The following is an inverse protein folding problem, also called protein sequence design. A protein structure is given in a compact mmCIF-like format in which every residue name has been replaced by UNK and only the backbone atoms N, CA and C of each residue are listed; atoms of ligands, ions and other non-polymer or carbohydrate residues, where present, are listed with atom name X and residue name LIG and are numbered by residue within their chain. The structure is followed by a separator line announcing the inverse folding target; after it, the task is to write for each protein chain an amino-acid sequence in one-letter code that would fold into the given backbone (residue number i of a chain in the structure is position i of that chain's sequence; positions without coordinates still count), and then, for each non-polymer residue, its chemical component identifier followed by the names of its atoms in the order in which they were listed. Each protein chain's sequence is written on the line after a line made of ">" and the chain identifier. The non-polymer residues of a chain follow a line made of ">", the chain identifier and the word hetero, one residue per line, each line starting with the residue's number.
data_IF_049933553191
#
_entry.id   IF_049933553191
#
_cell.length_a   1.000
_cell.length_b   1.000
_cell.length_c   1.000
_cell.angle_alpha   90.00
_cell.angle_beta   90.00
_cell.angle_gamma   90.00
#
_symmetry.space_group_name_H-M   'P 1'
#
loop_
_entity.id
_entity.type
_entity.pdbx_description
1 polymer ?
#
# COMPACT_ATOMS: atom_id res chain seq x y z
N UNK A 1 -48.82 40.26 53.34
CA UNK A 1 -48.17 41.25 53.89
C UNK A 1 -47.01 40.82 53.24
N UNK A 2 -46.43 41.88 52.38
CA UNK A 2 -44.84 41.51 51.56
C UNK A 2 -43.55 41.90 52.37
N UNK A 3 -42.20 40.98 53.08
CA UNK A 3 -41.34 41.65 53.21
C UNK A 3 -40.37 40.55 52.50
N UNK A 4 -39.01 40.93 51.80
CA UNK A 4 -38.62 40.93 50.86
C UNK A 4 -37.22 40.20 50.83
N UNK A 5 -36.27 39.65 49.60
CA UNK A 5 -35.40 39.25 49.35
C UNK A 5 -34.33 39.54 50.27
N UNK A 6 -32.85 38.55 50.39
CA UNK A 6 -31.41 38.87 50.01
C UNK A 6 -30.90 38.10 49.71
N UNK A 7 -30.38 38.07 48.43
CA UNK A 7 -29.16 37.51 47.98
C UNK A 7 -28.08 37.38 48.80
N UNK A 8 -27.39 36.37 48.32
CA UNK A 8 -25.55 36.26 48.18
C UNK A 8 -25.39 34.85 46.87
N UNK A 9 -24.69 35.36 46.20
CA UNK A 9 -24.12 34.33 44.75
C UNK A 9 -23.07 34.12 45.55
N UNK A 10 -22.55 33.09 45.47
CA UNK A 10 -21.28 32.56 45.45
C UNK A 10 -20.71 31.63 44.44
N UNK A 11 -21.01 31.77 42.74
CA UNK A 11 -20.22 31.05 42.27
C UNK A 11 -18.60 30.77 41.69
N UNK A 12 -18.66 30.41 42.46
CA UNK A 12 -16.78 29.74 42.05
C UNK A 12 -17.08 29.62 40.66
N UNK A 13 -16.41 30.86 39.92
CA UNK A 13 -15.82 30.58 38.58
C UNK A 13 -14.27 29.58 38.17
N UNK A 14 -14.55 28.50 38.55
CA UNK A 14 -12.93 27.45 38.10
C UNK A 14 -13.10 28.12 36.59
N UNK A 15 -12.30 28.76 36.27
CA UNK A 15 -11.44 29.12 34.85
C UNK A 15 -10.69 28.22 34.80
N UNK A 16 -11.24 26.89 34.12
CA UNK A 16 -10.29 26.08 33.46
C UNK A 16 -9.89 26.46 32.38
N UNK A 17 -8.74 26.62 32.94
CA UNK A 17 -7.33 26.59 31.33
C UNK A 17 -6.88 25.01 31.10
N UNK A 18 -8.70 24.96 29.49
CA UNK A 18 -7.95 23.95 28.86
C UNK A 18 -7.23 24.56 27.57
N UNK A 19 -5.97 23.43 28.36
CA UNK A 19 -4.53 23.42 27.81
C UNK A 19 -5.39 22.56 26.46
N UNK A 20 -5.37 23.39 25.08
CA UNK A 20 -5.56 22.81 23.84
C UNK A 20 -4.74 22.12 23.12
N UNK A 21 -4.14 21.17 23.96
CA UNK A 21 -3.44 20.02 22.86
C UNK A 21 -4.18 19.54 21.81
N UNK A 22 -3.68 20.38 20.32
CA UNK A 22 -3.82 20.24 19.07
C UNK A 22 -3.67 18.48 19.04
N UNK A 23 -4.92 17.91 18.67
CA UNK A 23 -5.31 16.36 18.37
C UNK A 23 -4.39 16.31 16.96
N UNK A 24 -3.47 15.39 17.24
CA UNK A 24 -2.46 14.81 15.66
C UNK A 24 -4.11 14.14 15.17
N UNK A 25 -4.53 14.58 13.39
CA UNK A 25 -5.96 14.05 13.25
C UNK A 25 -5.03 13.16 12.08
N UNK A 26 -5.21 11.72 12.08
CA UNK A 26 -5.23 11.25 10.48
C UNK A 26 -6.70 10.93 10.12
N UNK A 27 -6.93 11.59 8.79
CA UNK A 27 -7.82 11.05 8.25
C UNK A 27 -7.30 10.50 6.96
N UNK A 28 -8.38 9.16 7.25
CA UNK A 28 -8.43 7.97 6.03
C UNK A 28 -9.56 7.85 5.18
N UNK A 29 -9.73 7.79 4.02
CA UNK A 29 -10.46 8.26 3.42
C UNK A 29 -10.74 6.88 2.42
N UNK A 30 -11.09 5.66 2.11
CA UNK A 30 -11.36 4.85 0.94
C UNK A 30 -13.17 5.33 0.15
N UNK A 31 -12.51 5.40 -1.44
CA UNK A 31 -13.31 4.77 -2.32
C UNK A 31 -14.01 3.84 -2.35
N UNK A 32 -15.42 3.45 -3.06
CA UNK A 32 -16.10 2.67 -3.23
C UNK A 32 -14.90 1.56 -4.19
N UNK A 33 -15.44 0.18 -3.97
CA UNK A 33 -14.58 -0.71 -5.45
C UNK A 33 -15.37 -0.12 -6.29
N UNK A 34 -14.78 -0.16 -7.71
CA UNK A 34 -15.49 -0.03 -8.79
C UNK A 34 -15.14 -1.01 -9.97
N UNK A 35 -15.95 -1.71 -10.64
CA UNK A 35 -15.45 -2.53 -11.73
C UNK A 35 -14.63 -2.09 -12.81
N UNK A 36 -13.17 -2.97 -13.10
CA UNK A 36 -12.57 -2.44 -13.99
C UNK A 36 -11.89 -3.80 -15.28
N UNK A 37 -11.99 -4.88 -14.39
CA UNK A 37 -11.70 -5.90 -15.46
C UNK A 37 -13.10 -7.06 -14.98
N UNK A 38 -13.11 -7.91 -15.68
CA UNK A 38 -14.17 -9.23 -15.18
C UNK A 38 -13.32 -9.72 -13.99
N UNK A 39 -13.69 -9.82 -13.04
CA UNK A 39 -13.06 -10.13 -11.35
C UNK A 39 -12.10 -9.28 -11.05
N UNK A 40 -11.83 -8.28 -11.52
CA UNK A 40 -10.73 -6.92 -11.06
C UNK A 40 -11.54 -5.83 -10.59
N UNK A 41 -11.71 -5.31 -9.20
CA UNK A 41 -11.95 -4.04 -8.94
C UNK A 41 -11.37 -3.18 -8.53
N UNK A 42 -11.44 -1.74 -8.76
CA UNK A 42 -10.18 -1.23 -7.89
C UNK A 42 -10.90 -0.18 -7.20
N UNK A 43 -10.76 0.45 -5.73
CA UNK A 43 -10.63 1.06 -4.71
C UNK A 43 -9.09 2.41 -5.11
N UNK A 44 -9.45 3.52 -4.61
CA UNK A 44 -8.69 4.89 -3.84
C UNK A 44 -8.22 4.86 -2.59
N UNK A 45 -7.51 4.96 -1.97
CA UNK A 45 -7.10 5.22 -0.42
C UNK A 45 -6.65 6.65 -0.67
N UNK A 46 -6.91 7.53 0.64
CA UNK A 46 -5.95 8.55 0.68
C UNK A 46 -6.24 8.58 2.33
N UNK A 47 -4.53 9.11 2.67
CA UNK A 47 -4.32 8.92 4.16
C UNK A 47 -3.66 10.52 4.22
N UNK A 48 -4.36 11.37 4.92
CA UNK A 48 -3.92 12.85 4.96
C UNK A 48 -3.57 12.35 7.46
N UNK A 49 -2.72 12.92 7.05
CA UNK A 49 -1.62 12.86 8.33
C UNK A 49 -0.80 14.29 9.06
N UNK A 50 -1.40 14.88 10.00
CA UNK A 50 -0.10 16.21 10.55
C UNK A 50 0.57 15.86 11.79
N UNK A 51 0.41 14.35 12.32
CA UNK A 51 1.35 13.86 13.20
C UNK A 51 2.41 14.13 13.47
N UNK A 52 3.49 14.44 11.87
CA UNK A 52 4.85 14.48 12.15
C UNK A 52 4.91 16.16 11.77
N UNK A 53 3.96 16.97 11.37
CA UNK A 53 4.32 17.86 10.46
C UNK A 53 3.32 18.88 10.95
N UNK A 54 3.45 20.56 10.86
CA UNK A 54 2.48 20.86 10.34
C UNK A 54 1.70 21.51 9.20
N UNK A 55 2.06 21.00 8.42
CA UNK A 55 1.90 20.66 6.87
C UNK A 55 1.51 19.71 6.77
N UNK A 56 -0.33 19.12 6.26
CA UNK A 56 -0.92 17.91 5.87
C UNK A 56 0.13 17.04 5.09
N UNK A 57 0.69 15.66 6.13
CA UNK A 57 1.44 14.72 4.76
C UNK A 57 0.27 13.63 3.77
N UNK A 58 0.35 13.82 2.77
CA UNK A 58 -0.65 13.10 2.11
C UNK A 58 0.05 11.68 1.11
N UNK A 59 -0.53 10.48 1.76
CA UNK A 59 -0.20 9.05 1.12
C UNK A 59 -1.54 8.17 0.31
N UNK A 60 -1.40 7.84 -1.04
CA UNK A 60 -2.21 7.12 -1.38
C UNK A 60 -1.79 6.06 -2.35
N UNK A 61 -3.21 5.31 -1.77
CA UNK A 61 -3.14 4.37 -2.12
C UNK A 61 -4.40 3.54 -2.96
N UNK A 62 -3.48 2.73 -4.62
CA UNK A 62 -4.74 2.64 -5.39
C UNK A 62 -5.05 0.68 -5.04
N UNK A 63 -6.31 0.42 -5.03
CA UNK A 63 -6.09 -1.38 -4.34
C UNK A 63 -6.88 -1.56 -5.31
N UNK A 64 -6.23 -2.69 -5.93
CA UNK A 64 -6.77 -4.09 -6.62
C UNK A 64 -7.23 -5.27 -5.86
N UNK A 65 -8.44 -5.16 -5.75
CA UNK A 65 -9.32 -6.70 -5.60
C UNK A 65 -9.52 -7.87 -6.69
N UNK A 66 -9.23 -8.38 -6.32
CA UNK A 66 -9.11 -9.77 -7.47
C UNK A 66 -9.86 -10.80 -7.26
N UNK A 67 -11.26 -11.47 -7.86
CA UNK A 67 -11.73 -12.67 -7.61
C UNK A 67 -10.64 -13.21 -8.23
N UNK A 68 -10.21 -14.25 -7.37
CA UNK A 68 -9.88 -15.63 -8.28
C UNK A 68 -10.88 -16.63 -8.60
N UNK A 69 -11.54 -16.68 -8.35
CA UNK A 69 -12.67 -17.82 -8.91
C UNK A 69 -13.36 -17.24 -10.23
N UNK A 70 -13.16 -16.23 -10.61
CA UNK A 70 -13.65 -15.03 -11.85
C UNK A 70 -13.02 -15.25 -13.09
N UNK A 71 -13.75 -16.08 -14.12
CA UNK A 71 -13.60 -16.79 -15.65
C UNK A 71 -12.25 -15.84 -16.14
N UNK A 72 -11.12 -16.97 -16.34
CA UNK A 72 -10.24 -16.29 -16.97
C UNK A 72 -9.17 -14.93 -16.16
N UNK A 73 -9.22 -15.77 -14.62
CA UNK A 73 -8.35 -14.84 -13.66
C UNK A 73 -6.78 -15.70 -13.98
N UNK A 74 -5.73 -15.03 -14.08
CA UNK A 74 -4.60 -15.59 -13.92
C UNK A 74 -3.23 -14.79 -13.60
N UNK A 75 -2.39 -15.36 -13.03
CA UNK A 75 -0.90 -14.60 -12.71
C UNK A 75 0.16 -15.23 -13.34
N UNK A 76 1.21 -14.08 -13.72
CA UNK A 76 2.12 -14.23 -14.39
C UNK A 76 3.41 -13.62 -13.99
N UNK A 77 4.59 -13.67 -13.61
CA UNK A 77 5.84 -13.02 -13.00
C UNK A 77 6.61 -13.02 -14.14
N UNK A 78 7.56 -11.75 -13.77
CA UNK A 78 8.91 -11.97 -15.12
C UNK A 78 9.61 -13.49 -15.36
N UNK A 79 9.82 -13.98 -16.22
CA UNK A 79 10.11 -15.29 -16.52
C UNK A 79 11.99 -14.89 -16.51
N UNK A 80 12.60 -16.25 -16.55
CA UNK A 80 13.74 -16.06 -16.59
C UNK A 80 14.19 -15.59 -17.90
N UNK A 81 15.57 -14.74 -17.73
CA UNK A 81 16.11 -13.97 -19.15
C UNK A 81 17.64 -13.52 -18.82
N UNK A 82 18.68 -13.52 -19.88
CA UNK A 82 19.70 -12.95 -19.65
C UNK A 82 20.74 -13.58 -18.91
N UNK A 83 21.71 -13.31 -18.25
CA UNK A 83 23.08 -14.35 -18.07
C UNK A 83 22.66 -14.29 -16.55
N UNK A 84 21.55 -13.43 -15.91
CA UNK A 84 21.27 -13.67 -13.98
C UNK A 84 19.90 -14.62 -14.12
N UNK A 85 19.17 -14.41 -13.18
CA UNK A 85 17.90 -15.25 -12.72
C UNK A 85 16.62 -14.42 -13.59
N UNK A 86 16.99 -13.48 -13.98
CA UNK A 86 16.07 -12.34 -15.01
C UNK A 86 16.75 -11.42 -15.44
N UNK A 87 16.06 -10.24 -16.49
CA UNK A 87 16.01 -9.14 -17.03
C UNK A 87 15.26 -7.93 -16.18
N UNK A 88 15.48 -7.20 -15.50
CA UNK A 88 15.12 -6.00 -14.88
C UNK A 88 13.80 -5.25 -16.19
N UNK A 89 12.71 -4.57 -15.78
CA UNK A 89 11.79 -4.15 -16.70
C UNK A 89 10.89 -2.81 -15.87
N UNK A 90 10.41 -1.74 -16.20
CA UNK A 90 9.44 -1.09 -15.37
C UNK A 90 8.46 -1.93 -15.51
N UNK A 91 7.50 -1.84 -14.75
CA UNK A 91 5.99 -2.18 -14.54
C UNK A 91 5.25 -1.96 -15.61
N UNK A 92 5.55 -0.53 -16.16
CA UNK A 92 4.58 -0.35 -17.37
C UNK A 92 5.48 -1.30 -18.88
N UNK A 93 6.34 -1.18 -19.17
CA UNK A 93 7.19 -2.24 -19.37
C UNK A 93 6.81 -3.77 -19.68
N UNK A 94 6.96 -4.32 -18.17
CA UNK A 94 5.60 -5.72 -18.02
C UNK A 94 4.69 -5.85 -18.58
N UNK A 95 3.64 -4.57 -18.23
CA UNK A 95 2.18 -4.39 -18.24
C UNK A 95 2.24 -4.57 -19.56
N UNK A 96 3.23 -3.87 -20.91
CA UNK A 96 2.94 -3.83 -22.23
C UNK A 96 3.23 -4.85 -22.99
N UNK A 97 4.41 -5.52 -22.42
CA UNK A 97 4.93 -6.96 -23.18
C UNK A 97 3.91 -8.20 -22.76
N UNK A 98 3.61 -8.13 -21.68
CA UNK A 98 2.95 -9.38 -21.61
C UNK A 98 1.01 -9.15 -21.48
N UNK A 99 0.43 -8.20 -22.26
CA UNK A 99 -0.48 -7.69 -22.40
C UNK A 99 -1.50 -7.89 -21.35
N UNK A 100 -0.89 -7.95 -19.95
CA UNK A 100 -1.37 -8.00 -18.65
C UNK A 100 -2.28 -6.63 -18.49
N UNK A 101 -3.77 -6.68 -17.15
CA UNK A 101 -4.65 -5.82 -16.93
C UNK A 101 -4.01 -4.97 -15.64
N UNK A 102 -3.32 -5.52 -14.89
CA UNK A 102 -2.99 -5.07 -13.92
C UNK A 102 -1.10 -5.62 -13.63
N UNK A 103 -0.41 -4.99 -13.34
CA UNK A 103 0.94 -4.75 -12.75
C UNK A 103 1.61 -4.29 -11.47
N UNK A 104 2.38 -4.87 -10.71
CA UNK A 104 2.85 -4.43 -9.54
C UNK A 104 4.51 -4.60 -9.23
N UNK A 105 5.55 -4.13 -9.25
CA UNK A 105 6.53 -4.58 -8.67
C UNK A 105 6.59 -5.75 -7.41
N UNK A 106 7.34 -6.68 -7.80
CA UNK A 106 7.17 -7.82 -6.62
C UNK A 106 8.77 -8.04 -5.79
N UNK A 107 9.10 -9.13 -6.11
CA UNK A 107 10.55 -8.92 -5.72
C UNK A 107 11.98 -8.05 -5.47
N UNK A 108 12.36 -8.13 -4.67
CA UNK A 108 13.59 -7.16 -4.11
C UNK A 108 15.01 -7.89 -5.59
N UNK A 109 15.55 -7.16 -5.28
CA UNK A 109 16.79 -7.02 -6.04
C UNK A 109 17.87 -5.77 -6.07
N UNK A 110 18.79 -5.81 -6.50
CA UNK A 110 19.65 -4.76 -5.70
C UNK A 110 19.95 -3.53 -6.61
N UNK A 111 19.51 -3.33 -7.86
CA UNK A 111 20.02 -1.67 -8.50
C UNK A 111 18.78 -1.49 -9.25
N UNK A 112 18.01 -0.70 -8.80
CA UNK A 112 16.81 0.09 -9.48
C UNK A 112 17.25 0.63 -10.39
N UNK A 113 17.60 0.27 -11.84
CA UNK A 113 18.46 0.82 -13.27
C UNK A 113 16.93 1.57 -13.94
N UNK A 114 17.37 2.84 -14.27
CA UNK A 114 16.29 3.42 -15.49
C UNK A 114 16.39 2.65 -16.91
N UNK A 115 17.20 1.79 -17.10
CA UNK A 115 17.80 1.06 -17.96
C UNK A 115 17.57 -0.74 -17.70
N UNK A 116 16.99 -1.87 -18.46
CA UNK A 116 16.79 -2.88 -18.38
C UNK A 116 18.18 -3.67 -18.08
N UNK A 117 18.45 -4.60 -17.24
CA UNK A 117 19.64 -4.81 -16.42
C UNK A 117 19.38 -6.68 -16.29
N UNK A 118 20.59 -7.32 -16.62
CA UNK A 118 20.65 -8.38 -15.57
C UNK A 118 20.16 -8.47 -14.27
N UNK A 119 19.48 -9.16 -13.77
CA UNK A 119 19.29 -9.44 -12.31
C UNK A 119 19.65 -10.43 -11.61
N UNK A 120 19.72 -10.94 -9.92
CA UNK A 120 19.61 -11.20 -9.22
C UNK A 120 18.36 -11.00 -8.16
N UNK A 121 17.48 -12.27 -8.00
CA UNK A 121 16.50 -11.92 -7.39
C UNK A 121 16.44 -12.48 -5.85
N UNK A 122 15.95 -11.57 -5.18
CA UNK A 122 15.90 -11.69 -3.25
C UNK A 122 14.53 -12.62 -3.31
N UNK A 123 14.79 -14.10 -2.89
CA UNK A 123 14.06 -14.84 -2.54
C UNK A 123 13.06 -15.66 -3.73
N UNK A 124 12.05 -16.57 -3.05
CA UNK A 124 11.51 -17.57 -4.60
C UNK A 124 10.86 -16.55 -5.60
N UNK A 125 11.00 -17.26 -6.58
CA UNK A 125 10.27 -16.84 -7.74
C UNK A 125 10.04 -17.88 -8.50
N UNK A 126 8.69 -18.05 -8.93
CA UNK A 126 8.04 -18.91 -9.84
C UNK A 126 7.37 -18.18 -11.18
N UNK A 127 7.72 -18.29 -12.46
CA UNK A 127 7.13 -17.93 -13.58
C UNK A 127 6.38 -18.77 -14.07
N UNK A 128 5.15 -19.12 -14.28
CA UNK A 128 4.66 -19.91 -14.95
C UNK A 128 5.02 -21.84 -14.91
N UNK A 129 5.35 -21.82 -13.56
CA UNK A 129 5.65 -23.05 -12.99
C UNK A 129 6.86 -23.81 -13.14
N UNK A 130 7.96 -22.60 -13.44
CA UNK A 130 9.78 -22.61 -14.15
C UNK A 130 10.31 -21.77 -12.26
N UNK A 131 10.78 -22.55 -11.99
CA UNK A 131 11.67 -21.83 -10.55
C UNK A 131 12.51 -20.45 -11.44
N UNK A 132 12.72 -19.32 -11.13
CA UNK A 132 13.34 -18.44 -11.42
C UNK A 132 14.15 -18.11 -10.81
N UNK A 133 13.72 -17.97 -9.46
CA UNK A 133 14.50 -17.80 -8.46
C UNK A 133 14.72 -18.67 -7.58
N UNK A 134 15.22 -19.51 -6.93
CA UNK A 134 15.38 -20.28 -5.84
C UNK A 134 15.11 -19.58 -4.27
N UNK A 135 14.51 -20.09 -3.47
CA UNK A 135 14.38 -19.82 -2.03
C UNK A 135 15.60 -19.48 -1.36
N UNK A 136 16.21 -18.52 -1.02
CA UNK A 136 17.65 -18.19 -0.43
C UNK A 136 16.95 -18.14 0.76
N UNK A 137 18.24 -18.21 1.95
CA UNK A 137 17.89 -17.98 3.24
C UNK A 137 19.47 -17.87 4.10
N UNK A 138 19.58 -16.09 3.59
CA UNK A 138 20.71 -15.53 4.17
C UNK A 138 20.56 -14.50 5.58
N UNK A 139 21.39 -14.77 6.64
CA UNK A 139 21.06 -13.69 7.80
C UNK A 139 20.86 -12.47 7.86
N UNK A 140 21.21 -12.12 6.37
CA UNK A 140 21.17 -10.22 6.72
C UNK A 140 20.35 -9.73 5.40
N UNK A 141 19.50 -11.08 4.33
CA UNK A 141 18.59 -10.28 2.93
C UNK A 141 17.96 -10.38 3.42
N UNK A 142 16.91 -9.71 3.25
CA UNK A 142 15.11 -9.15 3.51
C UNK A 142 14.75 -10.11 1.86
N UNK A 143 14.53 -11.36 1.73
CA UNK A 143 13.91 -12.41 1.30
C UNK A 143 12.16 -12.51 1.51
N UNK A 144 11.64 -12.07 0.44
CA UNK A 144 10.44 -11.84 0.14
C UNK A 144 9.90 -12.38 -0.65
N UNK A 145 8.90 -13.04 -0.90
CA UNK A 145 7.79 -13.64 -2.28
C UNK A 145 6.58 -13.55 -2.46
N UNK A 146 6.13 -13.16 -3.12
CA UNK A 146 4.75 -12.40 -3.71
C UNK A 146 4.21 -14.48 -4.13
N UNK A 147 3.36 -14.81 -3.18
CA UNK A 147 2.81 -15.99 -3.25
C UNK A 147 1.44 -15.81 -3.44
N UNK A 148 1.21 -16.36 -4.87
CA UNK A 148 -0.45 -16.12 -5.39
C UNK A 148 -0.75 -17.87 -5.30
N UNK A 149 -1.77 -18.35 -4.58
CA UNK A 149 -2.58 -19.85 -4.63
C UNK A 149 -3.96 -20.00 -5.16
N UNK A 150 -4.29 -20.66 -6.31
CA UNK A 150 -5.95 -20.26 -6.24
C UNK A 150 -6.30 -21.34 -5.10
#
# INVERSE_FOLDING_TARGET
>A
MKVTSRYTLAMCAFVGIASATSANATTISVSSFVAQFVGVDLAKATIVSTADSTSPNTSVAYIERIDLAAPGIGFTTTPSSGPLETTSQTTSQFLQSTGAQVAINANFFSDVAATASPEDLLGLAVSNGTVVSPQSFGSDDAAASLLITK
#
